data_IF_889091469063
#
_entry.id   IF_889091469063
#
_cell.length_a   1.000
_cell.length_b   1.000
_cell.length_c   1.000
_cell.angle_alpha   90.00
_cell.angle_beta   90.00
_cell.angle_gamma   90.00
#
_symmetry.space_group_name_H-M   'P 1'
#
loop_
_entity.id
_entity.type
_entity.pdbx_description
1 polymer ?
#
# COMPACT_ATOMS: atom_id res chain seq x y z
N UNK A 1 11.61 -5.15 -4.67
CA UNK A 1 11.40 -5.82 -3.65
C UNK A 1 12.42 -6.98 -4.06
N UNK A 2 13.29 -7.33 -2.73
CA UNK A 2 14.75 -8.08 -2.88
C UNK A 2 14.86 -9.64 -3.61
N UNK A 3 13.81 -10.39 -3.56
CA UNK A 3 13.43 -12.01 -3.68
C UNK A 3 13.41 -11.69 -5.49
N UNK A 4 13.69 -10.80 -6.38
CA UNK A 4 13.32 -10.75 -7.90
C UNK A 4 12.21 -10.56 -8.58
N UNK A 5 11.26 -10.21 -7.42
CA UNK A 5 10.19 -9.45 -7.68
C UNK A 5 8.93 -10.82 -8.19
N UNK A 6 9.07 -11.62 -6.80
CA UNK A 6 7.73 -12.96 -6.56
C UNK A 6 6.65 -12.25 -6.21
N UNK A 7 5.59 -13.08 -6.90
CA UNK A 7 4.22 -12.76 -6.17
C UNK A 7 3.82 -12.29 -4.56
N UNK A 8 3.45 -10.92 -4.68
CA UNK A 8 2.88 -10.89 -3.51
C UNK A 8 1.67 -10.79 -3.24
N UNK A 9 1.25 -10.72 -1.93
CA UNK A 9 -0.89 -10.36 -1.80
C UNK A 9 -0.89 -9.51 -2.21
N UNK A 10 -0.44 -7.92 -2.67
CA UNK A 10 -1.01 -7.00 -3.07
C UNK A 10 -0.02 -6.65 -4.23
N UNK A 11 -0.07 -7.44 -4.87
CA UNK A 11 0.00 -7.67 -6.55
C UNK A 11 -1.23 -7.63 -6.76
N UNK A 12 -1.31 -6.55 -8.18
CA UNK A 12 -2.14 -6.17 -9.46
C UNK A 12 -2.95 -7.78 -10.06
N UNK A 13 -4.03 -7.43 -10.00
CA UNK A 13 -4.74 -8.25 -11.43
C UNK A 13 -3.65 -8.04 -12.32
N UNK A 14 -3.71 -9.16 -13.47
CA UNK A 14 -2.74 -9.13 -14.43
C UNK A 14 -1.06 -8.40 -14.72
N UNK A 15 -0.49 -8.36 -13.19
CA UNK A 15 0.60 -8.06 -13.36
C UNK A 15 1.27 -8.91 -12.89
N UNK A 16 2.08 -8.96 -13.75
CA UNK A 16 3.53 -10.09 -14.48
C UNK A 16 4.09 -9.98 -13.61
N UNK A 17 4.58 -11.17 -12.32
CA UNK A 17 5.86 -10.82 -11.62
C UNK A 17 6.15 -12.54 -11.90
N UNK A 18 7.48 -13.17 -11.29
CA UNK A 18 8.59 -13.99 -11.22
C UNK A 18 7.94 -15.32 -11.25
N UNK A 19 6.84 -15.50 -10.43
CA UNK A 19 5.84 -16.82 -9.97
C UNK A 19 5.08 -16.30 -10.77
N UNK A 20 4.25 -15.51 -11.16
CA UNK A 20 2.91 -15.14 -12.31
C UNK A 20 3.55 -14.98 -13.48
N UNK A 21 3.68 -15.60 -14.51
CA UNK A 21 4.38 -15.41 -15.79
C UNK A 21 3.33 -14.65 -16.80
N UNK A 22 1.98 -15.46 -16.59
CA UNK A 22 1.43 -14.63 -16.99
C UNK A 22 0.34 -14.02 -16.26
N UNK A 23 0.52 -13.34 -15.50
CA UNK A 23 0.06 -12.21 -14.34
C UNK A 23 -0.91 -12.85 -13.29
N UNK A 24 -1.54 -12.49 -12.50
CA UNK A 24 -2.51 -12.49 -11.61
C UNK A 24 -3.52 -12.38 -12.03
N UNK A 25 -4.83 -14.10 -11.75
CA UNK A 25 -5.65 -13.95 -12.47
C UNK A 25 -6.76 -14.82 -10.89
N UNK A 26 -7.48 -13.42 -10.86
CA UNK A 26 -8.91 -13.38 -9.72
C UNK A 26 -9.08 -14.84 -9.71
N UNK A 27 -9.39 -16.06 -10.56
CA UNK A 27 -10.10 -17.65 -10.37
C UNK A 27 -8.70 -18.31 -9.62
N UNK A 28 -7.37 -17.80 -10.12
CA UNK A 28 -6.26 -18.78 -9.56
C UNK A 28 -5.52 -18.18 -8.42
N UNK A 29 -5.39 -17.01 -8.03
CA UNK A 29 -4.38 -16.68 -6.97
C UNK A 29 -5.16 -15.68 -6.05
N UNK A 30 -6.70 -15.30 -6.74
CA UNK A 30 -7.37 -14.39 -5.81
C UNK A 30 -7.19 -13.02 -6.27
N UNK A 31 -7.98 -11.90 -5.07
CA UNK A 31 -7.82 -10.73 -5.69
C UNK A 31 -6.60 -9.85 -4.77
N UNK A 32 -6.08 -8.73 -5.56
CA UNK A 32 -5.34 -7.96 -4.43
C UNK A 32 -5.63 -7.70 -3.26
N UNK A 33 -4.92 -8.12 -1.81
CA UNK A 33 -5.81 -8.20 -1.04
C UNK A 33 -5.22 -7.02 -0.02
N UNK A 34 -6.13 -5.76 0.63
CA UNK A 34 -6.20 -5.17 0.93
C UNK A 34 -5.77 -4.54 2.25
N UNK A 35 -4.70 -4.39 2.40
CA UNK A 35 -4.02 -4.59 4.06
C UNK A 35 -5.10 -3.87 4.85
N UNK A 36 -5.11 -2.82 4.82
CA UNK A 36 -5.52 -1.37 5.67
C UNK A 36 -7.11 -1.79 6.44
N UNK A 37 -8.02 -2.46 5.09
CA UNK A 37 -9.49 -2.77 5.11
C UNK A 37 -9.54 -4.35 5.70
N UNK A 38 -8.96 -4.56 5.59
CA UNK A 38 -8.61 -6.60 6.55
C UNK A 38 -7.79 -6.11 7.91
N UNK A 39 -7.31 -5.20 8.41
CA UNK A 39 -6.51 -4.83 9.32
C UNK A 39 -7.77 -3.74 10.28
N UNK A 40 -8.30 -3.44 9.55
CA UNK A 40 -9.85 -2.41 10.06
C UNK A 40 -10.71 -2.95 10.78
N UNK A 41 -11.00 -4.43 10.25
CA UNK A 41 -11.94 -5.21 11.29
C UNK A 41 -11.37 -5.83 12.32
N UNK A 42 -10.01 -5.24 12.45
CA UNK A 42 -9.02 -6.29 13.75
C UNK A 42 -10.08 -5.69 14.79
N UNK A 43 -10.13 -5.88 16.22
CA UNK A 43 -10.29 -5.96 17.54
C UNK A 43 -8.68 -5.01 17.95
N UNK A 44 -8.74 -3.94 18.82
CA UNK A 44 -7.92 -3.42 18.98
C UNK A 44 -7.05 -2.68 18.05
N UNK A 45 -7.37 -2.57 16.66
CA UNK A 45 -6.73 -1.59 15.61
C UNK A 45 -7.25 0.10 15.89
N UNK A 46 -6.38 0.74 16.31
CA UNK A 46 -6.98 2.06 16.25
C UNK A 46 -6.61 3.71 15.11
N UNK A 47 -5.35 3.07 14.29
CA UNK A 47 -5.00 4.03 13.23
C UNK A 47 -4.68 2.91 12.62
N UNK A 48 -5.57 3.25 11.02
CA UNK A 48 -4.52 2.88 9.37
C UNK A 48 -4.44 3.95 8.35
N UNK A 49 -3.77 4.34 7.65
CA UNK A 49 -3.72 5.18 6.82
C UNK A 49 -2.95 4.85 5.60
N UNK A 50 -3.73 4.15 4.22
CA UNK A 50 -2.57 4.34 3.21
C UNK A 50 -2.48 6.14 2.65
N UNK A 51 -0.72 5.79 2.21
CA UNK A 51 -0.52 7.11 1.80
C UNK A 51 0.59 6.17 0.51
N UNK A 52 1.13 7.56 -0.48
CA UNK A 52 2.27 7.37 -1.08
C UNK A 52 3.64 8.04 -0.84
N UNK A 53 4.61 7.97 -1.72
CA UNK A 53 5.27 8.69 -1.86
C UNK A 53 5.92 9.02 -3.16
N UNK A 54 4.91 9.31 -4.30
CA UNK A 54 5.18 9.17 -5.67
C UNK A 54 5.75 10.47 -5.90
N UNK A 55 5.43 11.65 -5.01
CA UNK A 55 5.44 13.44 -5.61
C UNK A 55 6.05 14.01 -4.17
N UNK A 56 6.40 15.19 -4.05
CA UNK A 56 6.99 15.41 -2.94
C UNK A 56 5.60 16.16 -2.13
N UNK A 57 4.54 15.99 -2.60
CA UNK A 57 3.54 16.41 -1.84
C UNK A 57 2.86 15.46 -0.95
N UNK A 58 3.05 14.03 -1.68
CA UNK A 58 2.45 12.92 -1.36
C UNK A 58 3.62 12.53 0.42
N UNK A 59 5.00 13.02 -0.36
CA UNK A 59 6.27 12.28 0.83
C UNK A 59 5.90 13.25 2.06
N UNK A 60 5.54 14.86 2.41
CA UNK A 60 4.72 15.01 3.19
C UNK A 60 3.49 14.88 3.83
N UNK A 61 2.51 14.33 3.16
CA UNK A 61 1.79 13.35 3.77
C UNK A 61 1.98 11.78 4.39
N UNK A 62 3.06 11.36 4.05
CA UNK A 62 3.16 9.79 4.50
C UNK A 62 4.09 10.47 5.79
N UNK A 63 4.71 11.20 6.07
CA UNK A 63 5.58 11.89 7.08
C UNK A 63 4.59 12.24 8.59
N UNK A 64 3.39 12.74 7.84
CA UNK A 64 2.37 13.21 8.75
C UNK A 64 1.43 11.60 9.26
N UNK A 65 1.36 10.88 8.33
CA UNK A 65 0.81 9.52 8.61
C UNK A 65 1.03 8.78 9.75
N UNK A 66 2.97 8.87 9.22
CA UNK A 66 3.73 7.99 10.34
C UNK A 66 3.59 8.46 11.50
N UNK A 67 4.02 10.31 11.27
CA UNK A 67 4.08 10.84 12.88
C UNK A 67 2.66 10.58 13.22
N UNK A 68 1.51 10.57 13.16
CA UNK A 68 0.02 10.54 13.85
C UNK A 68 0.23 8.56 13.85
N UNK A 69 0.57 7.40 13.49
CA UNK A 69 0.41 6.70 13.90
C UNK A 69 1.12 6.34 15.74
N UNK A 70 2.90 6.95 15.24
CA UNK A 70 3.38 6.78 16.40
C UNK A 70 2.59 7.85 17.78
N UNK A 71 2.07 8.72 17.29
CA UNK A 71 0.60 9.49 18.40
C UNK A 71 -0.17 8.39 19.13
N UNK A 72 -0.82 7.99 18.19
CA UNK A 72 -1.97 6.42 18.66
C UNK A 72 -0.51 5.68 19.33
N UNK A 73 0.58 5.17 19.11
CA UNK A 73 1.22 4.36 20.07
C UNK A 73 1.75 5.25 21.26
N UNK A 74 2.39 6.14 21.49
CA UNK A 74 2.29 6.92 22.79
C UNK A 74 1.04 7.41 23.67
N UNK A 75 -0.42 7.28 23.05
CA UNK A 75 -1.50 7.02 23.68
C UNK A 75 -2.19 6.28 24.49
N UNK A 76 -1.13 4.60 24.00
CA UNK A 76 -1.59 3.53 23.97
C UNK A 76 -3.14 3.24 23.64
N UNK A 77 -3.54 3.56 22.38
CA UNK A 77 -5.22 3.61 21.81
C UNK A 77 -4.90 2.24 21.30
N UNK A 78 -4.03 1.57 20.39
CA UNK A 78 -4.12 0.37 19.83
C UNK A 78 -2.86 0.41 18.83
N UNK A 79 -3.32 -1.13 17.67
CA UNK A 79 -2.22 -0.79 16.97
C UNK A 79 -2.87 -0.15 15.74
N UNK A 80 -1.32 0.41 15.17
CA UNK A 80 -1.22 1.25 14.27
C UNK A 80 -0.50 0.63 12.99
N UNK A 81 -0.97 0.89 11.78
CA UNK A 81 -0.22 0.65 10.69
C UNK A 81 -0.54 1.83 9.32
N UNK A 82 0.74 2.36 8.76
CA UNK A 82 0.77 2.68 7.57
C UNK A 82 1.17 2.31 6.37
N UNK A 83 0.53 1.90 5.08
CA UNK A 83 0.44 0.93 3.99
C UNK A 83 1.17 2.40 3.16
N UNK A 84 2.06 2.61 2.79
CA UNK A 84 2.69 3.20 1.84
C UNK A 84 3.04 2.28 0.58
N UNK A 85 2.07 3.16 -0.51
CA UNK A 85 2.17 2.60 -2.02
C UNK A 85 3.59 3.45 -2.52
N UNK A 86 4.35 2.42 -3.13
CA UNK A 86 5.69 2.76 -3.44
C UNK A 86 6.50 2.83 -4.49
N UNK A 87 6.84 3.02 -5.77
CA UNK A 87 6.94 2.47 -6.82
C UNK A 87 8.47 1.79 -7.00
N UNK A 88 8.68 0.93 -7.54
CA UNK A 88 9.71 -0.20 -7.99
C UNK A 88 10.08 -0.17 -9.51
N UNK A 89 10.81 0.90 -10.09
CA UNK A 89 10.76 1.11 -11.71
C UNK A 89 11.41 -0.29 -12.20
N UNK A 90 12.32 -1.07 -11.37
CA UNK A 90 13.41 -2.26 -11.85
C UNK A 90 12.66 -3.44 -11.47
N UNK A 91 11.52 -3.86 -10.72
CA UNK A 91 10.92 -4.74 -10.84
C UNK A 91 9.36 -4.77 -11.46
N UNK A 92 9.23 -3.55 -11.93
CA UNK A 92 8.25 -3.52 -12.66
C UNK A 92 8.73 -3.51 -13.92
N UNK A 93 9.47 -3.44 -14.63
CA UNK A 93 10.31 -2.96 -15.69
C UNK A 93 10.03 -1.23 -16.24
N UNK A 94 9.84 -0.54 -15.64
CA UNK A 94 9.65 1.42 -15.95
C UNK A 94 10.36 2.19 -15.99
N UNK A 95 10.20 2.71 -16.28
CA UNK A 95 10.78 4.22 -16.54
C UNK A 95 10.55 4.93 -14.70
N UNK A 96 11.37 5.43 -14.75
CA UNK A 96 10.94 6.30 -12.96
C UNK A 96 9.65 6.99 -12.74
N UNK A 97 9.83 8.05 -13.89
CA UNK A 97 8.47 8.88 -14.17
C UNK A 97 7.54 8.30 -14.18
N UNK A 98 7.21 7.40 -14.81
CA UNK A 98 6.62 6.14 -15.61
C UNK A 98 5.52 5.72 -14.06
N UNK A 99 6.64 5.14 -13.32
CA UNK A 99 6.21 3.77 -12.21
C UNK A 99 5.49 4.82 -11.39
N UNK A 100 6.15 6.49 -11.31
CA UNK A 100 5.34 8.00 -10.29
C UNK A 100 4.34 7.54 -10.84
N UNK A 101 4.03 7.79 -12.04
CA UNK A 101 2.61 8.13 -12.75
C UNK A 101 1.61 7.10 -12.22
N UNK A 102 2.18 5.88 -12.57
CA UNK A 102 1.36 4.84 -12.54
C UNK A 102 0.73 4.03 -10.91
N UNK A 103 1.52 4.75 -10.19
CA UNK A 103 0.76 5.13 -8.90
C UNK A 103 -0.34 5.78 -8.32
N UNK A 104 -0.27 6.75 -9.61
CA UNK A 104 -1.42 7.51 -9.44
C UNK A 104 -2.75 6.93 -10.22
N UNK A 105 -2.36 6.42 -11.44
CA UNK A 105 -3.18 5.43 -12.67
C UNK A 105 -4.07 4.23 -12.20
N UNK A 106 -3.29 3.67 -11.34
CA UNK A 106 -3.42 2.06 -11.39
C UNK A 106 -3.54 1.57 -9.66
N UNK A 107 -2.62 1.78 -9.10
CA UNK A 107 -2.18 1.47 -8.33
C UNK A 107 -3.25 2.14 -6.83
N UNK A 108 -3.02 3.74 -6.82
CA UNK A 108 -4.51 3.90 -6.01
C UNK A 108 -5.78 4.22 -6.51
N UNK A 109 -6.05 3.09 -7.52
CA UNK A 109 -7.37 2.98 -7.84
C UNK A 109 -7.76 1.54 -7.44
N UNK A 110 -6.86 0.36 -7.25
CA UNK A 110 -7.06 -0.62 -6.59
C UNK A 110 -6.97 -0.57 -4.61
N UNK A 111 -5.94 0.63 -4.70
CA UNK A 111 -5.83 1.31 -3.40
C UNK A 111 -5.88 2.47 -3.10
N UNK A 112 -7.25 2.88 -2.41
CA UNK A 112 -7.79 4.12 -3.05
C UNK A 112 -6.83 4.62 -1.47
N UNK A 113 -6.36 5.96 -1.65
CA UNK A 113 -5.19 6.55 -0.57
C UNK A 113 -6.57 7.72 0.10
N UNK A 114 -5.87 7.71 1.76
CA UNK A 114 -6.65 8.13 2.78
C UNK A 114 -6.57 7.31 3.99
N UNK A 115 -7.34 8.09 5.05
CA UNK A 115 -7.40 7.45 6.40
C UNK A 115 -8.43 6.14 6.32
N UNK A 116 -8.68 4.98 6.33
CA UNK A 116 -9.08 3.94 6.72
C UNK A 116 -9.91 3.83 8.01
N UNK A 117 -8.66 3.91 9.06
CA UNK A 117 -9.62 3.95 10.61
C UNK A 117 -8.72 5.12 11.22
N UNK A 118 -9.49 5.77 12.34
CA UNK A 118 -8.69 6.62 13.41
C UNK A 118 -9.65 6.59 14.41
N UNK A 119 -9.14 6.65 15.34
CA UNK A 119 -9.97 6.70 16.61
C UNK A 119 -9.91 7.83 17.44
N UNK A 120 -8.80 8.52 17.49
CA UNK A 120 -8.32 9.74 17.90
C UNK A 120 -8.67 11.33 16.91
N UNK A 121 -9.16 10.83 15.89
CA UNK A 121 -10.28 11.94 15.35
C UNK A 121 -11.24 12.68 15.45
#
# INVERSE_FOLDING_TARGET
>A
GMTGGQMAPTTLIDQVTTTSPAGRAGHREGYPVKMCEVFALLKGTSYLERVTVNKPAAVIKAKKAIARAFEHQAKKTGFSMVEILSMCPTNWKMGVLESCKWIDDVMSKEFPLGVIKDTLS
#
